data_IF_410844696521
#
_entry.id   IF_410844696521
#
_cell.length_a   1.000
_cell.length_b   1.000
_cell.length_c   1.000
_cell.angle_alpha   90.00
_cell.angle_beta   90.00
_cell.angle_gamma   90.00
#
_symmetry.space_group_name_H-M   'P 1'
#
loop_
_entity.id
_entity.type
_entity.pdbx_description
1 polymer ?
#
# COMPACT_ATOMS: atom_id res chain seq x y z
N UNK A 1 0.89 6.70 47.90
CA UNK A 1 0.68 5.56 46.70
C UNK A 1 0.25 6.07 45.30
N UNK A 2 1.59 5.38 44.60
CA UNK A 2 1.59 6.56 43.25
C UNK A 2 1.40 4.99 42.75
N UNK A 3 0.33 5.46 41.64
CA UNK A 3 -0.28 4.21 40.73
C UNK A 3 0.53 4.68 39.54
N UNK A 4 1.43 4.05 38.92
CA UNK A 4 1.64 3.98 37.49
C UNK A 4 1.51 3.34 36.55
N UNK A 5 0.55 3.91 35.46
CA UNK A 5 -0.69 2.99 34.47
C UNK A 5 0.85 3.46 33.55
N UNK A 6 1.44 2.54 32.88
CA UNK A 6 2.24 1.92 31.74
C UNK A 6 1.12 2.22 30.54
N UNK A 7 1.22 2.80 29.49
CA UNK A 7 0.64 2.22 28.58
C UNK A 7 1.22 1.53 27.28
N UNK A 8 0.58 0.08 27.40
CA UNK A 8 0.98 -0.54 26.74
C UNK A 8 0.33 -0.37 25.13
N UNK A 9 1.52 0.21 24.37
CA UNK A 9 1.66 0.69 23.21
C UNK A 9 3.05 0.44 22.01
N UNK A 10 3.02 -0.50 22.03
CA UNK A 10 3.99 -1.75 21.46
C UNK A 10 3.64 -2.86 20.90
N UNK A 11 3.28 -2.39 19.45
CA UNK A 11 3.12 -3.57 18.31
C UNK A 11 1.65 -3.17 17.38
N UNK A 12 2.60 -2.69 16.56
CA UNK A 12 2.61 -3.33 15.44
C UNK A 12 3.61 -1.73 14.12
N UNK A 13 4.61 -2.04 14.01
CA UNK A 13 5.22 -1.78 12.88
C UNK A 13 6.78 -2.22 12.82
N UNK A 14 6.70 -3.70 12.11
CA UNK A 14 8.00 -3.96 11.79
C UNK A 14 7.70 -5.29 10.70
N UNK A 15 7.43 -4.51 9.50
CA UNK A 15 7.83 -5.06 7.92
C UNK A 15 8.06 -4.10 7.39
N UNK A 16 9.32 -3.66 7.33
CA UNK A 16 10.31 -3.59 6.30
C UNK A 16 11.82 -3.47 7.04
N UNK A 17 12.00 -4.72 7.24
CA UNK A 17 13.89 -4.83 8.38
C UNK A 17 14.47 -4.93 6.61
N UNK A 18 15.06 -4.23 6.08
CA UNK A 18 16.36 -4.64 4.77
C UNK A 18 16.87 -5.68 5.24
N UNK A 19 16.91 -7.13 4.59
CA UNK A 19 17.56 -7.58 4.88
C UNK A 19 19.12 -7.75 4.55
N UNK A 20 19.50 -7.37 4.63
CA UNK A 20 21.39 -7.21 4.84
C UNK A 20 22.12 -8.42 5.07
N UNK A 21 22.01 -9.74 3.99
CA UNK A 21 22.09 -11.46 4.34
C UNK A 21 22.51 -11.48 3.49
N UNK A 22 24.25 -11.22 2.66
CA UNK A 22 25.34 -12.01 2.16
C UNK A 22 24.40 -12.81 0.73
N UNK A 23 24.43 -11.88 -0.03
CA UNK A 23 24.01 -12.60 -1.58
C UNK A 23 25.48 -12.93 -1.90
N UNK A 24 25.44 -14.00 -2.07
CA UNK A 24 26.47 -15.07 -2.88
C UNK A 24 26.45 -14.20 -4.00
N UNK A 25 27.80 -14.71 -4.77
CA UNK A 25 27.83 -13.99 -6.26
C UNK A 25 27.22 -15.25 -7.37
N UNK A 26 25.89 -14.63 -8.11
CA UNK A 26 24.95 -15.17 -8.76
C UNK A 26 25.76 -15.74 -10.08
N UNK A 27 25.98 -16.81 -10.20
CA UNK A 27 26.59 -17.30 -11.36
C UNK A 27 25.44 -17.21 -12.78
N UNK A 28 26.35 -16.57 -13.46
CA UNK A 28 25.77 -15.71 -14.89
C UNK A 28 24.36 -16.63 -15.09
N UNK A 29 23.46 -15.20 -15.05
CA UNK A 29 22.09 -14.96 -16.30
C UNK A 29 22.21 -13.58 -16.36
N UNK A 30 22.15 -13.21 -17.71
CA UNK A 30 21.26 -11.97 -18.48
C UNK A 30 19.65 -11.61 -17.58
N UNK A 31 19.74 -10.42 -16.81
CA UNK A 31 18.90 -10.30 -15.82
C UNK A 31 17.45 -9.68 -16.56
N UNK A 32 16.68 -10.66 -16.07
CA UNK A 32 15.14 -10.33 -16.32
C UNK A 32 14.39 -9.37 -15.35
N UNK A 33 14.76 -9.23 -14.18
CA UNK A 33 14.53 -7.95 -13.27
C UNK A 33 15.74 -7.33 -12.59
N UNK A 34 15.74 -5.74 -12.46
CA UNK A 34 16.75 -4.66 -11.53
C UNK A 34 16.07 -3.97 -11.07
N UNK A 35 16.44 -3.15 -10.29
CA UNK A 35 16.38 -2.14 -10.04
C UNK A 35 16.60 -1.21 -10.49
N UNK A 36 15.36 -0.50 -10.85
CA UNK A 36 15.65 0.77 -11.87
C UNK A 36 15.36 2.02 -11.13
N UNK A 37 15.40 2.37 -9.77
CA UNK A 37 14.59 3.32 -8.99
C UNK A 37 15.39 3.46 -7.62
N UNK A 38 15.90 3.84 -6.84
CA UNK A 38 16.58 4.09 -5.75
C UNK A 38 16.46 5.31 -5.22
N UNK A 39 15.78 5.98 -4.66
CA UNK A 39 16.00 8.13 -4.53
C UNK A 39 15.45 7.91 -2.87
N UNK A 40 16.35 8.76 -2.32
CA UNK A 40 15.37 9.38 -1.54
C UNK A 40 15.79 10.99 -1.40
N UNK A 41 15.41 12.12 -0.58
CA UNK A 41 15.40 13.08 -0.25
C UNK A 41 14.51 13.15 1.05
N UNK A 42 15.71 14.14 1.88
CA UNK A 42 15.48 14.45 3.28
C UNK A 42 15.62 15.72 3.61
N UNK A 43 15.13 16.36 4.01
CA UNK A 43 15.62 17.58 4.64
C UNK A 43 14.62 17.97 6.53
N UNK A 44 15.07 18.79 7.47
CA UNK A 44 14.32 18.98 8.49
C UNK A 44 13.59 18.58 8.99
N UNK A 45 12.66 18.63 8.20
CA UNK A 45 10.78 18.92 8.54
C UNK A 45 10.15 18.01 7.50
N UNK A 46 10.81 17.13 6.23
CA UNK A 46 10.23 16.38 5.51
C UNK A 46 10.95 15.50 4.61
N UNK A 47 10.83 14.47 4.12
CA UNK A 47 11.14 13.69 2.84
C UNK A 47 10.73 13.02 2.29
N UNK A 48 11.12 12.21 1.25
CA UNK A 48 10.87 10.62 0.66
C UNK A 48 11.93 10.16 0.07
N UNK A 49 11.46 8.66 -0.03
CA UNK A 49 12.06 7.62 -0.11
C UNK A 49 11.18 6.67 -1.28
N UNK A 50 12.00 5.92 -1.95
CA UNK A 50 11.30 5.32 -3.30
C UNK A 50 12.18 4.17 -3.60
N UNK A 51 11.29 2.66 -4.04
CA UNK A 51 12.49 2.05 -4.76
C UNK A 51 11.40 1.60 -5.39
N UNK A 52 12.08 1.30 -6.95
CA UNK A 52 11.47 0.49 -7.87
C UNK A 52 12.26 -0.39 -8.78
N UNK A 53 12.10 -1.58 -9.07
CA UNK A 53 11.89 -3.07 -9.37
C UNK A 53 11.28 -2.60 -11.07
N UNK A 54 11.86 -3.19 -12.06
CA UNK A 54 11.19 -3.72 -13.24
C UNK A 54 12.01 -4.16 -14.02
N UNK A 55 11.14 -4.64 -15.23
CA UNK A 55 11.82 -6.16 -16.42
C UNK A 55 11.15 -6.70 -17.10
N UNK A 56 11.31 -7.89 -17.23
CA UNK A 56 10.87 -8.91 -18.26
C UNK A 56 10.85 -10.04 -17.46
N UNK A 57 9.87 -10.40 -16.77
CA UNK A 57 9.52 -11.72 -16.84
C UNK A 57 8.56 -12.69 -17.01
N UNK A 58 9.15 -13.54 -17.81
CA UNK A 58 8.42 -15.03 -18.62
C UNK A 58 7.78 -16.15 -17.71
N UNK A 59 6.67 -15.98 -17.62
CA UNK A 59 5.68 -16.32 -19.09
C UNK A 59 5.14 -14.84 -19.15
N UNK A 60 4.99 -14.04 -17.64
CA UNK A 60 4.93 -12.72 -17.30
C UNK A 60 4.73 -11.48 -18.22
N UNK A 61 5.49 -11.36 -18.76
CA UNK A 61 6.07 -10.57 -19.74
C UNK A 61 6.40 -9.38 -18.91
N UNK A 62 6.14 -8.08 -19.21
CA UNK A 62 6.95 -7.06 -18.91
C UNK A 62 6.20 -6.89 -17.19
N UNK A 63 6.93 -6.83 -16.44
CA UNK A 63 6.59 -6.16 -14.94
C UNK A 63 7.04 -4.85 -14.35
N UNK A 64 6.09 -5.00 -13.27
CA UNK A 64 6.86 -3.44 -13.04
C UNK A 64 6.35 -3.56 -11.30
N UNK A 65 7.11 -3.35 -10.21
CA UNK A 65 6.74 -2.83 -8.87
C UNK A 65 7.66 -1.83 -8.11
N UNK A 66 6.70 -1.13 -7.82
CA UNK A 66 7.56 0.13 -6.37
C UNK A 66 7.01 0.17 -5.11
N UNK A 67 7.87 0.94 -4.28
CA UNK A 67 6.99 1.42 -3.16
C UNK A 67 7.36 2.43 -3.06
N UNK A 68 6.92 3.43 -2.34
CA UNK A 68 7.41 5.32 -1.52
C UNK A 68 7.01 5.12 -0.77
N UNK A 69 7.58 6.20 0.54
CA UNK A 69 7.15 6.52 1.37
C UNK A 69 6.99 8.44 1.24
N UNK A 70 6.32 8.93 1.89
CA UNK A 70 6.43 11.00 1.79
C UNK A 70 5.63 11.23 3.04
N UNK A 71 6.70 12.26 3.98
CA UNK A 71 6.69 12.69 5.43
C UNK A 71 6.74 14.40 5.32
N UNK A 72 6.00 15.03 6.08
CA UNK A 72 6.25 16.18 6.33
C UNK A 72 5.82 16.53 7.71
N UNK A 73 6.47 16.73 8.75
CA UNK A 73 6.87 16.93 10.27
C UNK A 73 5.59 18.00 10.59
N UNK A 74 4.28 17.46 11.22
CA UNK A 74 3.14 18.44 11.84
C UNK A 74 2.09 17.96 10.66
N UNK A 75 2.55 17.55 9.46
CA UNK A 75 1.46 17.92 8.20
C UNK A 75 1.00 16.28 7.83
N UNK A 76 1.77 15.23 7.59
CA UNK A 76 1.31 14.27 7.24
C UNK A 76 2.28 13.39 7.10
N UNK A 77 1.82 12.04 7.14
CA UNK A 77 3.06 11.08 6.35
C UNK A 77 1.83 9.84 5.35
N UNK A 78 2.87 9.65 4.49
CA UNK A 78 1.91 8.18 3.85
C UNK A 78 2.88 7.64 2.68
N UNK A 79 2.06 6.98 2.02
CA UNK A 79 3.54 5.83 1.51
C UNK A 79 2.22 5.47 0.41
N UNK A 80 2.64 4.08 -0.41
CA UNK A 80 2.13 3.81 -1.60
C UNK A 80 2.94 2.62 -2.14
N UNK A 81 2.47 1.58 -2.18
CA UNK A 81 2.87 0.24 -3.26
C UNK A 81 2.44 0.00 -5.15
N UNK A 82 2.86 0.62 -5.67
CA UNK A 82 2.19 -0.24 -6.87
C UNK A 82 2.93 -1.53 -7.69
N UNK A 83 2.30 -2.00 -8.39
CA UNK A 83 2.98 -3.18 -9.17
C UNK A 83 1.75 -3.51 -10.34
N UNK A 84 2.53 -4.30 -11.43
CA UNK A 84 1.64 -4.39 -12.54
C UNK A 84 2.59 -5.45 -13.84
N UNK A 85 2.00 -5.02 -14.71
CA UNK A 85 2.26 -5.61 -15.92
C UNK A 85 2.10 -4.65 -17.08
N UNK A 86 1.77 -5.29 -18.12
CA UNK A 86 1.13 -4.72 -19.58
C UNK A 86 -0.96 -5.24 -19.52
N UNK A 87 -0.95 -6.24 -18.47
CA UNK A 87 -2.60 -6.33 -18.70
C UNK A 87 -2.99 -6.70 -17.24
N UNK A 88 -2.37 -5.98 -16.12
CA UNK A 88 -2.57 -5.33 -15.35
C UNK A 88 -1.71 -4.72 -13.97
N UNK A 89 -2.58 -3.99 -13.49
CA UNK A 89 -1.99 -3.40 -12.12
C UNK A 89 -2.79 -3.03 -11.30
N UNK A 90 -1.66 -3.05 -9.58
CA UNK A 90 -2.34 -2.96 -8.31
C UNK A 90 -1.44 -1.56 -7.92
N UNK A 91 -2.67 -1.28 -7.03
CA UNK A 91 -1.93 0.12 -6.36
C UNK A 91 -2.70 -0.13 -4.99
N UNK A 92 -1.72 0.14 -3.98
CA UNK A 92 -1.97 0.18 -2.56
C UNK A 92 -1.27 1.98 -1.87
N UNK A 93 -1.94 2.72 -1.17
CA UNK A 93 -1.68 3.84 -0.55
C UNK A 93 -2.36 4.08 0.29
N UNK A 94 -1.80 4.70 1.28
CA UNK A 94 -2.16 5.34 2.76
C UNK A 94 -1.34 6.73 2.79
N UNK A 95 -2.43 7.42 3.62
CA UNK A 95 -1.77 8.78 4.38
C UNK A 95 -2.09 9.08 5.66
N UNK A 96 -1.95 9.49 6.34
CA UNK A 96 -1.87 10.32 7.75
C UNK A 96 -1.77 11.66 7.94
N UNK A 97 -2.75 12.15 9.05
CA UNK A 97 -2.85 13.33 8.74
C UNK A 97 -2.71 13.44 10.83
N UNK A 98 -2.94 14.52 11.37
CA UNK A 98 -3.30 14.80 12.39
C UNK A 98 -4.93 14.64 12.75
N UNK A 99 -5.69 14.70 11.58
CA UNK A 99 -6.91 14.79 11.35
C UNK A 99 -7.53 13.31 11.16
N UNK A 100 -6.55 12.17 10.83
CA UNK A 100 -7.19 11.35 10.27
C UNK A 100 -6.35 10.29 9.50
N UNK A 101 -6.73 8.79 8.92
CA UNK A 101 -5.92 8.37 8.09
C UNK A 101 -6.91 7.84 6.98
N UNK A 102 -6.29 7.63 5.47
CA UNK A 102 -6.70 7.46 4.62
C UNK A 102 -6.48 6.24 4.06
N UNK A 103 -6.83 5.26 3.65
CA UNK A 103 -6.32 3.92 2.89
C UNK A 103 -7.12 3.93 1.43
N UNK A 104 -5.88 3.44 0.43
CA UNK A 104 -6.75 3.25 -0.72
C UNK A 104 -6.31 1.88 -0.90
N UNK A 105 -7.03 1.24 -2.11
CA UNK A 105 -6.80 -0.01 -2.82
C UNK A 105 -7.33 0.24 -4.63
N UNK A 106 -6.74 -0.68 -5.47
CA UNK A 106 -6.62 -0.26 -6.67
C UNK A 106 -5.96 -1.48 -7.16
N UNK A 107 -7.15 -1.81 -8.22
CA UNK A 107 -6.62 -3.17 -9.18
C UNK A 107 -7.62 -2.89 -10.99
N UNK A 108 -6.76 -2.70 -11.65
CA UNK A 108 -6.63 -2.29 -12.73
C UNK A 108 -6.55 -3.49 -13.49
N UNK A 109 -7.27 -3.96 -14.54
CA UNK A 109 -7.08 -4.23 -16.19
C UNK A 109 -7.61 -3.58 -17.06
N UNK A 110 -7.52 -4.26 -18.42
CA UNK A 110 -7.66 -3.49 -19.79
C UNK A 110 -9.21 -3.47 -19.72
N UNK A 111 -10.18 -4.02 -18.82
CA UNK A 111 -11.49 -4.13 -19.67
C UNK A 111 -12.04 -4.03 -17.47
N UNK A 112 -11.45 -3.36 -17.25
CA UNK A 112 -12.35 -3.52 -15.06
C UNK A 112 -11.01 -2.50 -14.24
N UNK A 113 -11.73 -1.78 -13.78
CA UNK A 113 -10.77 -0.84 -12.81
C UNK A 113 -12.16 -0.76 -11.58
N UNK A 114 -11.50 -0.98 -10.80
CA UNK A 114 -11.93 -0.97 -9.31
C UNK A 114 -11.27 -0.15 -7.85
N UNK A 115 -11.37 0.55 -6.90
CA UNK A 115 -11.00 0.90 -6.30
C UNK A 115 -11.77 1.20 -4.87
N UNK A 116 -11.02 1.26 -3.87
CA UNK A 116 -11.27 1.15 -2.94
C UNK A 116 -10.77 2.41 -1.93
N UNK A 117 -11.57 3.36 -1.16
CA UNK A 117 -10.91 4.19 -0.50
C UNK A 117 -11.73 3.89 1.33
N UNK A 118 -10.78 3.96 2.04
CA UNK A 118 -11.35 3.65 3.65
C UNK A 118 -10.77 4.76 4.49
N UNK A 119 -11.53 5.80 5.40
CA UNK A 119 -11.40 6.91 6.29
C UNK A 119 -11.75 6.85 7.19
N UNK A 120 -11.21 7.17 8.27
CA UNK A 120 -10.86 7.23 9.72
C UNK A 120 -10.74 8.53 10.01
N UNK A 121 -11.24 9.37 10.28
CA UNK A 121 -11.33 10.98 11.01
C UNK A 121 -10.99 10.64 12.63
N UNK A 122 -10.50 11.34 12.87
CA UNK A 122 -10.32 11.82 14.48
C UNK A 122 -11.06 12.46 15.17
N UNK A 123 -12.55 12.55 15.02
CA UNK A 123 -14.02 12.83 15.16
C UNK A 123 -14.37 11.90 15.27
N UNK A 124 -14.04 10.31 15.03
CA UNK A 124 -14.60 8.98 14.66
C UNK A 124 -15.69 8.59 13.64
N UNK A 125 -15.18 9.86 12.96
CA UNK A 125 -15.72 9.53 11.13
C UNK A 125 -15.53 8.53 10.57
N UNK A 126 -16.06 7.54 9.99
CA UNK A 126 -15.47 6.21 9.04
C UNK A 126 -16.34 6.74 7.78
N UNK A 127 -15.43 6.47 6.74
CA UNK A 127 -16.28 6.44 5.42
C UNK A 127 -15.63 5.49 4.63
N UNK A 128 -15.88 4.34 3.97
CA UNK A 128 -15.86 3.34 3.00
C UNK A 128 -16.26 3.64 1.87
N UNK A 129 -15.54 3.94 0.47
CA UNK A 129 -16.45 3.82 -0.86
C UNK A 129 -15.58 2.55 -1.33
N UNK A 130 -16.80 1.87 -2.65
CA UNK A 130 -15.97 1.09 -3.42
C UNK A 130 -16.47 1.46 -4.48
N UNK A 131 -15.20 2.00 -5.63
CA UNK A 131 -15.99 2.29 -7.30
C UNK A 131 -15.43 1.27 -8.36
N UNK A 132 -16.23 1.01 -9.44
CA UNK A 132 -15.73 0.53 -10.49
C UNK A 132 -15.99 0.97 -11.26
N UNK A 133 -15.47 0.79 -12.56
CA UNK A 133 -15.93 0.91 -14.24
C UNK A 133 -17.12 -0.31 -14.79
N UNK A 134 -17.22 -1.28 -14.12
CA UNK A 134 -18.23 -2.17 -14.33
C UNK A 134 -19.36 -2.36 -13.25
N UNK A 135 -20.12 -2.83 -13.75
CA UNK A 135 -21.46 -2.74 -12.73
C UNK A 135 -21.28 -3.51 -11.26
N UNK A 136 -21.62 -3.42 -10.45
CA UNK A 136 -21.91 -4.27 -9.29
C UNK A 136 -23.05 -3.93 -8.17
N UNK A 137 -23.23 -5.18 -7.63
CA UNK A 137 -24.17 -5.06 -6.61
C UNK A 137 -24.02 -5.16 -5.03
N UNK A 138 -24.11 -3.95 -4.25
CA UNK A 138 -23.65 -4.60 -2.48
C UNK A 138 -24.85 -5.30 -2.51
N UNK A 139 -25.07 -5.63 -1.34
CA UNK A 139 -26.20 -6.07 -0.25
C UNK A 139 -25.29 -6.45 1.24
N UNK A 140 -25.55 -6.24 2.33
CA UNK A 140 -25.73 -5.73 4.00
C UNK A 140 -25.38 -7.87 4.01
N UNK A 141 -24.76 -8.34 4.70
CA UNK A 141 -24.41 -9.29 5.18
C UNK A 141 -23.91 -9.63 6.09
N UNK A 142 -23.62 -11.10 6.62
CA UNK A 142 -22.91 -11.43 7.81
C UNK A 142 -21.48 -12.00 7.75
N UNK A 143 -20.33 -11.48 7.92
CA UNK A 143 -19.19 -12.08 7.86
C UNK A 143 -18.36 -12.14 9.01
N UNK A 144 -17.48 -13.43 9.25
CA UNK A 144 -17.41 -14.26 10.01
C UNK A 144 -17.67 -13.42 11.90
N UNK A 145 -19.03 -13.53 11.73
CA UNK A 145 -20.24 -13.12 12.58
C UNK A 145 -20.88 -11.58 13.21
N UNK A 146 -19.79 -10.74 11.97
CA UNK A 146 -19.90 -9.22 11.98
C UNK A 146 -20.85 -8.47 11.04
N UNK A 147 -21.82 -7.66 11.21
CA UNK A 147 -21.89 -7.06 9.90
C UNK A 147 -20.84 -6.53 8.56
N UNK A 148 -21.46 -6.94 7.79
CA UNK A 148 -20.64 -6.58 6.42
C UNK A 148 -21.73 -6.41 5.46
N UNK A 149 -20.74 -5.76 4.01
CA UNK A 149 -21.37 -5.50 3.19
C UNK A 149 -20.34 -6.19 1.69
N UNK A 150 -21.35 -7.14 1.23
CA UNK A 150 -20.32 -7.68 0.10
C UNK A 150 -20.87 -7.33 -1.33
N UNK A 151 -20.34 -7.28 -2.34
CA UNK A 151 -20.46 -6.52 -3.04
C UNK A 151 -19.92 -7.89 -4.85
N UNK A 152 -20.62 -7.67 -5.18
CA UNK A 152 -20.45 -9.03 -6.20
C UNK A 152 -20.69 -7.94 -7.81
N UNK A 153 -20.12 -8.92 -8.70
CA UNK A 153 -20.29 -8.29 -10.61
C UNK A 153 -20.50 -9.77 -11.02
N UNK A 154 -21.34 -9.49 -12.12
CA UNK A 154 -21.97 -10.27 -13.24
C UNK A 154 -21.35 -10.37 -14.48
#
# INVERSE_FOLDING_TARGET
MFSHSLPFFLLILQTCSAASVLLHPRQNATTPVSIVSNQSSINSSAGTANVAAAGTLEPFGGIGLGCGINWEQGVSYGGGLQAGTSMAGLGAGFTATPNGVDIGLGIGTPSLNTSTSYSVASNGSVSFTFASTGSFQCADTTIDGMKGISCTST
#
